data_IF_771940960129
#
_entry.id   IF_771940960129
#
_cell.length_a   1.000
_cell.length_b   1.000
_cell.length_c   1.000
_cell.angle_alpha   90.00
_cell.angle_beta   90.00
_cell.angle_gamma   90.00
#
_symmetry.space_group_name_H-M   'P 1'
#
loop_
_entity.id
_entity.type
_entity.pdbx_description
1 polymer ?
#
# COMPACT_ATOMS: atom_id res chain seq x y z
N UNK A 1 12.31 -25.92 4.83
CA UNK A 1 12.95 -25.15 4.30
C UNK A 1 13.73 -23.81 6.15
N UNK A 2 14.58 -23.37 6.27
CA UNK A 2 14.98 -23.08 7.07
C UNK A 2 14.21 -21.41 6.98
N UNK A 3 13.63 -20.22 8.53
CA UNK A 3 12.55 -19.41 8.33
C UNK A 3 13.65 -18.13 7.42
N UNK A 4 14.68 -18.33 7.39
CA UNK A 4 16.03 -16.86 7.16
C UNK A 4 15.72 -17.04 5.53
N UNK A 5 15.74 -18.23 5.26
CA UNK A 5 15.60 -18.87 3.59
C UNK A 5 14.17 -18.24 3.11
N UNK A 6 13.23 -18.24 3.63
CA UNK A 6 11.68 -18.11 3.43
C UNK A 6 11.72 -16.85 3.67
N UNK A 7 12.14 -16.31 4.41
CA UNK A 7 12.43 -14.50 4.86
C UNK A 7 12.72 -14.10 3.34
N UNK A 8 14.28 -14.37 2.95
CA UNK A 8 14.87 -13.49 2.23
C UNK A 8 14.34 -13.87 0.91
N UNK A 9 13.61 -15.10 0.69
CA UNK A 9 13.15 -15.06 -0.96
C UNK A 9 11.72 -14.74 -1.41
N UNK A 10 10.88 -14.30 0.02
CA UNK A 10 9.80 -13.28 0.04
C UNK A 10 10.52 -11.91 -0.67
N UNK A 11 11.45 -11.84 0.32
CA UNK A 11 12.20 -9.72 0.33
C UNK A 11 12.39 -9.81 -1.21
N UNK A 12 13.59 -10.70 -1.58
CA UNK A 12 14.27 -10.58 -3.21
C UNK A 12 12.70 -10.85 -4.15
N UNK A 13 11.61 -11.50 -3.88
CA UNK A 13 10.65 -11.51 -5.09
C UNK A 13 9.85 -9.97 -4.54
N UNK A 14 9.41 -9.91 -3.55
CA UNK A 14 8.55 -8.06 -3.90
C UNK A 14 10.04 -6.86 -4.00
N UNK A 15 11.30 -6.86 -3.56
CA UNK A 15 12.27 -5.93 -4.15
C UNK A 15 12.04 -5.99 -5.68
N UNK A 16 12.51 -7.71 -5.85
CA UNK A 16 12.24 -7.33 -7.55
C UNK A 16 11.09 -6.65 -8.70
N UNK A 17 10.02 -6.99 -7.87
CA UNK A 17 8.51 -6.44 -8.40
C UNK A 17 8.12 -4.78 -8.52
N UNK A 18 8.82 -4.61 -7.27
CA UNK A 18 8.95 -3.23 -6.93
C UNK A 18 9.49 -2.47 -8.02
N UNK A 19 10.91 -3.35 -7.98
CA UNK A 19 12.12 -2.51 -9.29
C UNK A 19 12.02 -2.34 -10.70
N UNK A 20 10.87 -3.45 -11.19
CA UNK A 20 10.97 -4.06 -12.34
C UNK A 20 9.81 -3.14 -13.07
N UNK A 21 8.50 -3.04 -12.14
CA UNK A 21 7.39 -2.58 -12.53
C UNK A 21 6.19 -3.68 -12.86
N UNK A 22 6.82 -4.88 -12.11
CA UNK A 22 6.26 -6.03 -12.40
C UNK A 22 4.46 -6.21 -12.09
N UNK A 23 3.46 -6.44 -13.32
CA UNK A 23 1.62 -6.31 -12.27
C UNK A 23 1.33 -7.42 -11.91
N UNK A 24 0.43 -7.12 -11.00
CA UNK A 24 -0.30 -8.48 -10.34
C UNK A 24 -1.60 -8.84 -11.45
N UNK A 25 -1.96 -10.11 -11.67
CA UNK A 25 -3.20 -10.30 -12.07
C UNK A 25 -4.50 -9.91 -10.96
N UNK A 26 -4.95 -8.64 -10.88
CA UNK A 26 -5.74 -8.15 -9.92
C UNK A 26 -7.48 -8.08 -10.86
N UNK A 27 -8.29 -8.48 -10.02
CA UNK A 27 -9.95 -7.83 -10.64
C UNK A 27 -10.23 -6.49 -10.45
N UNK A 28 -9.21 -5.78 -9.33
CA UNK A 28 -9.41 -4.52 -8.74
C UNK A 28 -8.36 -3.69 -9.36
N UNK A 29 -8.45 -2.30 -8.82
CA UNK A 29 -7.48 -1.01 -9.82
C UNK A 29 -7.55 -0.13 -8.82
N UNK A 30 -6.87 0.95 -8.69
CA UNK A 30 -6.74 2.05 -8.16
C UNK A 30 -7.27 3.38 -8.82
N UNK A 31 -8.20 4.13 -8.95
CA UNK A 31 -8.35 5.33 -9.50
C UNK A 31 -7.09 6.50 -9.36
N UNK A 32 -6.24 6.02 -10.30
CA UNK A 32 -5.02 6.72 -10.49
C UNK A 32 -5.12 7.84 -10.36
N UNK A 33 -6.59 8.76 -11.21
CA UNK A 33 -7.05 10.17 -11.68
C UNK A 33 -7.05 10.79 -10.51
N UNK A 34 -7.96 10.45 -9.37
CA UNK A 34 -8.51 10.77 -8.23
C UNK A 34 -7.15 10.55 -7.27
N UNK A 35 -5.67 9.79 -7.31
CA UNK A 35 -4.83 9.25 -6.77
C UNK A 35 -3.71 10.32 -6.97
N UNK A 36 -3.43 10.99 -7.85
CA UNK A 36 -2.73 11.44 -8.73
C UNK A 36 -2.99 13.18 -8.05
N UNK A 37 -4.36 13.67 -7.50
CA UNK A 37 -4.39 14.86 -6.77
C UNK A 37 -3.84 15.24 -5.50
N UNK A 38 -3.28 13.79 -4.94
CA UNK A 38 -2.63 14.35 -3.81
C UNK A 38 -1.58 13.55 -3.13
N UNK A 39 -1.42 12.69 -3.98
CA UNK A 39 -0.20 11.51 -3.57
C UNK A 39 0.92 12.28 -4.51
N UNK A 40 2.13 12.00 -4.43
CA UNK A 40 3.27 12.31 -4.93
C UNK A 40 3.64 11.01 -6.26
N UNK A 41 3.88 11.69 -7.21
CA UNK A 41 4.21 10.22 -8.26
C UNK A 41 4.88 9.33 -7.79
N UNK A 42 5.91 9.64 -7.32
CA UNK A 42 7.17 8.61 -6.49
C UNK A 42 6.68 7.47 -5.62
N UNK A 43 5.56 7.76 -4.83
CA UNK A 43 4.29 6.60 -4.31
C UNK A 43 4.06 5.94 -5.29
N UNK A 44 3.54 6.67 -6.38
CA UNK A 44 2.39 6.09 -7.54
C UNK A 44 3.35 4.61 -8.06
N UNK A 45 4.42 5.23 -8.48
CA UNK A 45 5.32 4.14 -9.29
C UNK A 45 5.87 3.14 -8.65
N UNK A 46 6.20 3.22 -7.54
CA UNK A 46 7.16 1.89 -6.28
C UNK A 46 5.65 0.84 -5.73
N UNK A 47 4.24 1.03 -6.64
CA UNK A 47 3.06 0.30 -5.75
C UNK A 47 3.27 -0.92 -6.04
N UNK A 48 3.22 -1.98 -5.86
CA UNK A 48 3.03 -2.97 -5.93
C UNK A 48 2.00 -3.95 -5.69
N UNK A 49 0.80 -4.17 -5.76
CA UNK A 49 -0.69 -4.05 -4.96
C UNK A 49 -1.35 -4.76 -6.01
N UNK A 50 -3.16 -4.97 -5.58
CA UNK A 50 -4.28 -4.79 -6.77
C UNK A 50 -5.03 -4.20 -6.15
N UNK A 51 -5.02 -2.51 -5.61
CA UNK A 51 -5.98 -1.47 -5.77
C UNK A 51 -6.11 -1.09 -4.00
N UNK A 52 -7.03 -0.42 -4.09
CA UNK A 52 -7.75 0.03 -2.11
C UNK A 52 -8.67 -1.14 -1.88
N UNK A 53 -8.43 -1.67 -0.59
CA UNK A 53 -8.96 -2.67 -0.04
C UNK A 53 -10.05 -2.22 0.32
N UNK A 54 -11.15 -2.94 0.18
CA UNK A 54 -12.56 -3.09 0.17
C UNK A 54 -13.18 -2.43 1.56
N UNK A 55 -12.14 -2.67 2.55
CA UNK A 55 -12.22 -1.69 3.83
C UNK A 55 -11.85 -0.38 4.16
N UNK A 56 -11.24 0.24 3.28
CA UNK A 56 -11.30 1.23 3.11
C UNK A 56 -12.27 2.07 3.20
N UNK A 57 -13.44 1.84 3.10
CA UNK A 57 -14.24 2.36 2.80
C UNK A 57 -15.18 1.94 4.21
N UNK A 58 -14.80 1.76 5.30
CA UNK A 58 -15.21 1.65 6.40
C UNK A 58 -14.84 2.20 7.23
N UNK A 59 -13.92 2.88 6.83
CA UNK A 59 -12.87 4.02 8.30
C UNK A 59 -13.61 5.23 8.23
N UNK A 60 -13.59 5.50 9.31
CA UNK A 60 -14.10 6.41 10.12
C UNK A 60 -13.24 8.31 10.44
N UNK A 61 -13.91 9.18 10.64
CA UNK A 61 -13.06 10.60 10.74
C UNK A 61 -12.53 10.20 12.80
N UNK A 62 -11.24 10.65 13.16
CA UNK A 62 -10.63 10.20 14.19
C UNK A 62 -10.13 8.50 14.63
N UNK A 63 -10.39 7.63 13.46
CA UNK A 63 -9.83 6.34 13.92
C UNK A 63 -8.70 6.09 13.36
N UNK A 64 -7.86 4.73 14.60
CA UNK A 64 -6.30 4.93 13.96
C UNK A 64 -6.10 3.17 12.99
N UNK A 65 -6.04 3.24 12.35
CA UNK A 65 -5.67 2.74 10.83
C UNK A 65 -4.36 1.82 10.64
N UNK A 66 -4.46 0.74 10.60
CA UNK A 66 -2.85 -0.15 10.49
C UNK A 66 -3.10 -0.91 8.38
N UNK A 67 -2.18 -0.83 8.35
CA UNK A 67 -1.73 -1.08 6.48
C UNK A 67 -0.93 -1.90 7.17
N UNK A 68 -0.74 -3.45 6.55
CA UNK A 68 0.23 -4.44 6.64
C UNK A 68 0.54 -4.86 5.24
N UNK A 69 1.82 -4.52 4.50
CA UNK A 69 2.24 -4.24 3.52
C UNK A 69 2.23 -3.16 2.78
N UNK A 70 2.04 -2.31 3.65
CA UNK A 70 1.75 -0.75 3.01
C UNK A 70 2.73 -0.36 1.26
N UNK A 71 3.73 -1.10 1.20
CA UNK A 71 4.60 -0.74 0.47
C UNK A 71 5.37 1.09 0.33
N UNK A 72 4.70 1.28 -0.78
CA UNK A 72 5.13 3.06 -1.20
C UNK A 72 3.99 3.50 -0.07
N UNK A 73 3.16 3.31 0.10
CA UNK A 73 1.95 3.84 1.25
C UNK A 73 0.87 4.06 0.65
N UNK A 74 0.20 3.84 -0.82
CA UNK A 74 -1.13 4.45 -1.66
C UNK A 74 -1.95 4.33 -0.47
N UNK A 75 -2.53 3.04 0.08
CA UNK A 75 -3.68 2.72 0.44
C UNK A 75 -3.56 3.45 2.37
N UNK A 76 -2.22 3.99 2.88
CA UNK A 76 -1.79 5.02 3.52
C UNK A 76 -2.43 6.27 3.34
N UNK A 77 -1.98 6.83 2.63
CA UNK A 77 -2.34 8.10 2.03
C UNK A 77 -3.87 8.10 1.67
N UNK A 78 -4.66 7.38 1.13
CA UNK A 78 -5.91 7.20 0.93
C UNK A 78 -6.75 7.42 2.27
N UNK A 79 -6.38 6.31 3.20
CA UNK A 79 -6.81 6.03 4.83
C UNK A 79 -6.68 7.74 5.29
N UNK A 80 -5.61 8.63 5.19
CA UNK A 80 -4.88 9.64 5.83
C UNK A 80 -6.17 10.99 5.56
N UNK A 81 -7.11 10.64 4.40
CA UNK A 81 -8.14 11.36 4.17
C UNK A 81 -9.45 11.42 4.58
N UNK A 82 -9.54 10.00 5.16
CA UNK A 82 -10.60 10.16 5.65
C UNK A 82 -11.04 9.62 7.39
N UNK A 83 -9.87 9.12 7.58
CA UNK A 83 -9.55 9.86 9.23
C UNK A 83 -9.31 10.70 9.78
N UNK A 84 -8.79 12.09 8.81
CA UNK A 84 -8.57 13.25 9.00
C UNK A 84 -7.57 13.55 10.01
N UNK A 85 -7.82 15.19 10.70
CA UNK A 85 -6.62 15.15 11.73
C UNK A 85 -6.33 14.79 13.05
N UNK A 86 -7.76 14.13 13.74
CA UNK A 86 -7.58 13.76 14.95
C UNK A 86 -7.39 12.40 14.82
N UNK A 87 -7.17 11.83 13.47
CA UNK A 87 -7.27 10.44 13.28
C UNK A 87 -5.58 10.01 13.04
N UNK A 88 -5.28 8.72 12.91
CA UNK A 88 -3.53 8.04 12.87
C UNK A 88 -3.83 7.05 11.51
N UNK A 89 -2.36 7.04 10.88
CA UNK A 89 -2.35 5.85 9.77
C UNK A 89 -1.00 4.92 10.29
N UNK A 90 -0.85 4.04 9.87
CA UNK A 90 0.28 3.45 10.71
C UNK A 90 0.17 2.28 9.33
N UNK A 91 1.70 2.81 8.68
CA UNK A 91 1.87 1.51 7.81
C UNK A 91 3.23 0.79 7.85
N UNK A 92 2.95 -0.47 8.07
CA UNK A 92 4.00 -1.42 8.33
C UNK A 92 4.26 -2.51 6.75
N UNK A 93 5.40 -2.03 6.40
CA UNK A 93 5.96 -2.75 5.48
C UNK A 93 7.35 -3.66 6.19
N UNK A 94 7.52 -5.02 4.91
CA UNK A 94 9.19 -5.57 5.40
C UNK A 94 10.05 -5.09 4.80
N UNK A 95 10.38 -4.40 3.45
CA UNK A 95 11.05 -3.50 2.65
C UNK A 95 11.96 -2.48 3.61
#
# INVERSE_FOLDING_TARGET
MPIDTITKTVSDRYARAAATGEQMCCPTSYDLADLKSFIPDEVLKISYGCGTPAGLQTVRSGETVLDIGSGGGIDCFEASRLVGPSGHVIGIDMT
#
